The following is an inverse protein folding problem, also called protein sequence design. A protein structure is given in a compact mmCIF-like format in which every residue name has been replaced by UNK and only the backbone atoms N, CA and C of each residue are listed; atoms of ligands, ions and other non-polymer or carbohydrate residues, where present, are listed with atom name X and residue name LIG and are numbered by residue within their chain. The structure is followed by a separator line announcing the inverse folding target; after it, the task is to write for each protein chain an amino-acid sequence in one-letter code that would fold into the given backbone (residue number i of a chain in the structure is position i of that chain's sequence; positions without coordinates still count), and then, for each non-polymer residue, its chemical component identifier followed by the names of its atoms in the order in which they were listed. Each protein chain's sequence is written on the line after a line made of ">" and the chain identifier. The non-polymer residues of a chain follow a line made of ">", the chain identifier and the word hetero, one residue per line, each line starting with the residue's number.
data_IF_009517651890
#
_entry.id   IF_009517651890
#
_cell.length_a   1.000
_cell.length_b   1.000
_cell.length_c   1.000
_cell.angle_alpha   90.00
_cell.angle_beta   90.00
_cell.angle_gamma   90.00
#
_symmetry.space_group_name_H-M   'P 1'
#
loop_
_entity.id
_entity.type
_entity.pdbx_description
1 polymer ?
#
# COMPACT_ATOMS: atom_id res chain seq x y z
N UNK A 1 22.39 -51.33 -22.14
CA UNK A 1 23.00 -49.89 -20.92
C UNK A 1 22.72 -49.94 -19.92
N UNK A 2 23.12 -50.26 -18.80
CA UNK A 2 23.07 -50.23 -17.17
C UNK A 2 22.93 -49.08 -16.61
N UNK A 3 22.82 -47.79 -16.70
CA UNK A 3 23.27 -46.74 -16.00
C UNK A 3 23.89 -46.70 -14.14
N UNK A 4 24.93 -46.81 -14.44
CA UNK A 4 25.92 -47.10 -13.21
C UNK A 4 24.67 -46.22 -11.62
N UNK A 5 23.93 -47.05 -10.59
CA UNK A 5 23.80 -46.38 -9.33
C UNK A 5 24.36 -45.06 -9.04
N UNK A 6 26.09 -44.69 -9.00
CA UNK A 6 26.65 -43.77 -8.48
C UNK A 6 26.23 -42.44 -9.70
N UNK A 7 26.19 -42.74 -11.13
CA UNK A 7 26.12 -41.90 -11.76
C UNK A 7 24.52 -40.92 -11.83
N UNK A 8 23.92 -41.85 -11.66
CA UNK A 8 22.64 -41.43 -11.44
C UNK A 8 22.23 -40.36 -10.06
N UNK A 9 22.78 -41.30 -9.02
CA UNK A 9 23.04 -40.35 -7.45
C UNK A 9 23.57 -38.80 -8.48
N UNK A 10 24.88 -38.79 -8.63
CA UNK A 10 25.33 -37.41 -9.25
C UNK A 10 24.18 -36.90 -9.79
N UNK A 11 23.93 -37.21 -10.90
CA UNK A 11 23.06 -36.79 -11.41
C UNK A 11 21.75 -35.84 -10.87
N UNK A 12 21.22 -36.78 -10.09
CA UNK A 12 19.79 -36.44 -8.79
C UNK A 12 20.58 -34.84 -7.78
N UNK A 13 22.07 -35.13 -7.83
CA UNK A 13 22.34 -33.96 -6.70
C UNK A 13 22.60 -33.00 -7.42
N UNK A 14 22.93 -32.88 -8.83
CA UNK A 14 23.81 -32.14 -9.66
C UNK A 14 22.08 -30.96 -9.93
N UNK A 15 21.07 -32.19 -10.51
CA UNK A 15 19.62 -31.52 -10.92
C UNK A 15 19.25 -30.75 -9.21
N UNK A 16 18.87 -31.17 -8.16
CA UNK A 16 18.75 -30.39 -6.82
C UNK A 16 19.54 -29.32 -6.77
N UNK A 17 20.62 -29.32 -7.21
CA UNK A 17 21.37 -27.69 -6.41
C UNK A 17 20.93 -27.36 -7.78
N UNK A 18 21.10 -27.09 -8.52
CA UNK A 18 20.51 -26.35 -9.96
C UNK A 18 19.24 -26.18 -9.41
N UNK A 19 17.76 -26.56 -9.28
CA UNK A 19 16.60 -26.21 -8.81
C UNK A 19 16.73 -25.42 -7.62
N UNK A 20 17.51 -25.74 -6.94
CA UNK A 20 17.56 -24.44 -5.42
C UNK A 20 18.01 -23.23 -5.74
N UNK A 21 19.59 -23.32 -6.88
CA UNK A 21 19.78 -22.01 -7.24
C UNK A 21 19.11 -21.38 -7.54
N UNK A 22 17.83 -22.29 -8.83
CA UNK A 22 16.85 -21.37 -9.43
C UNK A 22 15.43 -20.90 -8.23
N UNK A 23 15.12 -21.24 -6.89
CA UNK A 23 14.38 -20.98 -6.03
C UNK A 23 14.99 -19.87 -5.27
N UNK A 24 16.45 -19.90 -5.07
CA UNK A 24 17.18 -18.53 -4.51
C UNK A 24 16.49 -17.40 -5.34
N UNK A 25 17.31 -17.40 -6.98
CA UNK A 25 16.66 -16.71 -7.96
C UNK A 25 15.44 -16.02 -7.62
N UNK A 26 14.40 -16.60 -8.08
CA UNK A 26 13.00 -16.47 -7.69
C UNK A 26 13.01 -15.73 -6.67
N UNK A 27 12.90 -16.14 -4.99
CA UNK A 27 12.70 -15.72 -4.05
C UNK A 27 13.84 -14.25 -4.11
N UNK A 28 14.71 -13.97 -4.57
CA UNK A 28 15.46 -12.44 -4.76
C UNK A 28 14.80 -11.85 -5.21
N UNK A 29 14.19 -12.13 -6.88
CA UNK A 29 13.06 -11.60 -7.73
C UNK A 29 11.80 -11.17 -6.72
N UNK A 30 10.88 -11.52 -6.00
CA UNK A 30 9.91 -11.19 -5.40
C UNK A 30 9.86 -10.56 -4.42
N UNK A 31 11.14 -10.57 -3.76
CA UNK A 31 11.61 -9.47 -2.47
C UNK A 31 11.26 -8.22 -3.42
N UNK A 32 12.55 -8.06 -4.55
CA UNK A 32 12.27 -6.85 -5.39
C UNK A 32 11.16 -6.19 -5.78
N UNK A 33 10.73 -7.31 -6.49
CA UNK A 33 9.23 -7.03 -7.01
C UNK A 33 7.87 -6.35 -6.25
N UNK A 34 8.03 -7.11 -5.17
CA UNK A 34 7.00 -6.79 -3.79
C UNK A 34 7.48 -5.74 -3.43
N UNK A 35 8.62 -5.11 -3.24
CA UNK A 35 8.89 -3.58 -2.50
C UNK A 35 7.92 -3.06 -3.36
N UNK A 36 8.21 -3.00 -5.20
CA UNK A 36 8.03 -2.10 -6.09
C UNK A 36 6.38 -2.24 -5.47
N UNK A 37 6.07 -3.31 -5.65
CA UNK A 37 4.50 -3.37 -5.68
C UNK A 37 4.29 -2.61 -3.92
N UNK A 38 4.19 -2.98 -3.11
CA UNK A 38 3.82 -2.44 -1.61
C UNK A 38 3.96 -0.74 -1.96
N UNK A 39 5.12 -0.01 -2.98
CA UNK A 39 5.19 0.86 -2.67
C UNK A 39 4.29 1.95 -4.14
N UNK A 40 3.42 0.73 -4.97
CA UNK A 40 2.88 1.19 -6.08
C UNK A 40 1.21 0.75 -5.66
N UNK A 41 1.35 0.28 -4.29
CA UNK A 41 -0.26 0.04 -3.60
C UNK A 41 -1.35 1.43 -3.44
N UNK A 42 -2.37 1.69 -3.85
CA UNK A 42 -3.62 2.85 -3.65
C UNK A 42 -3.81 2.63 -1.77
N UNK A 43 -3.74 1.30 -1.06
CA UNK A 43 -4.34 1.04 -0.41
C UNK A 43 -3.29 0.80 0.92
N UNK A 44 -3.31 1.47 2.32
CA UNK A 44 -2.76 0.91 3.11
C UNK A 44 -2.69 -0.38 3.62
N UNK A 45 -3.55 -0.86 3.81
CA UNK A 45 -3.78 -2.26 4.06
C UNK A 45 -3.31 -3.29 3.23
N UNK A 46 -3.55 -3.34 2.09
CA UNK A 46 -2.84 -3.72 0.68
C UNK A 46 -1.52 -3.67 0.52
N UNK A 47 -0.91 -2.69 1.15
CA UNK A 47 0.66 -2.42 1.17
C UNK A 47 1.21 -2.84 2.56
N UNK A 48 0.36 -3.21 3.73
CA UNK A 48 0.97 -3.36 5.01
C UNK A 48 1.09 -5.42 4.07
N UNK A 49 0.32 -5.64 4.11
CA UNK A 49 -0.10 -7.07 3.67
C UNK A 49 0.77 -7.88 2.59
N UNK A 50 1.10 -6.85 1.55
CA UNK A 50 2.04 -7.15 0.32
C UNK A 50 3.62 -7.07 1.22
N UNK A 51 3.68 -6.54 2.32
CA UNK A 51 5.15 -5.97 2.82
C UNK A 51 5.47 -7.27 4.12
N UNK A 52 4.35 -7.50 4.43
CA UNK A 52 3.95 -9.26 5.17
C UNK A 52 4.47 -10.25 4.59
N UNK A 53 3.96 -10.33 3.28
CA UNK A 53 4.39 -11.59 2.25
C UNK A 53 5.64 -11.13 1.53
N UNK A 54 6.73 -10.27 1.40
CA UNK A 54 7.78 -9.73 1.16
C UNK A 54 8.80 -10.17 2.48
N UNK A 55 8.36 -10.04 3.56
CA UNK A 55 8.91 -10.55 4.98
C UNK A 55 9.51 -12.20 4.92
N UNK A 56 8.45 -12.78 4.10
CA UNK A 56 7.99 -14.58 3.88
C UNK A 56 9.87 -15.16 3.16
N UNK A 57 9.05 -14.41 1.84
CA UNK A 57 10.02 -14.29 0.75
C UNK A 57 11.61 -14.19 1.29
N UNK A 58 12.11 -13.09 2.01
CA UNK A 58 12.97 -13.25 3.08
C UNK A 58 13.56 -13.93 3.79
N UNK A 59 12.85 -14.87 4.05
CA UNK A 59 12.72 -15.98 5.32
C UNK A 59 13.23 -17.41 4.41
N UNK A 60 11.76 -17.39 3.12
CA UNK A 60 12.77 -18.46 2.20
C UNK A 60 14.28 -18.34 1.68
N UNK A 61 14.47 -17.15 0.63
CA UNK A 61 15.56 -16.94 0.39
C UNK A 61 16.91 -17.37 1.58
N UNK A 62 16.95 -16.89 2.52
CA UNK A 62 18.23 -17.37 3.93
C UNK A 62 17.81 -18.82 3.72
N UNK A 63 17.12 -19.38 3.93
CA UNK A 63 16.70 -21.12 4.42
C UNK A 63 17.09 -21.50 3.27
N UNK A 64 17.06 -21.51 2.03
CA UNK A 64 17.51 -21.59 0.69
C UNK A 64 18.92 -21.47 0.37
N UNK A 65 19.76 -20.71 0.81
CA UNK A 65 20.70 -20.00 0.83
C UNK A 65 21.39 -20.49 1.10
N UNK A 66 21.58 -21.11 2.78
CA UNK A 66 21.75 -22.02 3.82
C UNK A 66 21.58 -23.50 3.27
N UNK A 67 20.60 -23.93 2.54
CA UNK A 67 20.97 -25.15 2.06
C UNK A 67 22.02 -25.56 1.07
N UNK A 68 21.90 -24.57 -0.25
CA UNK A 68 22.72 -24.25 -0.95
C UNK A 68 23.72 -24.41 -0.86
N UNK A 69 24.29 -23.63 0.19
CA UNK A 69 25.96 -23.26 0.97
C UNK A 69 26.27 -25.18 1.87
N UNK A 70 24.83 -25.57 2.39
CA UNK A 70 25.17 -27.04 3.06
C UNK A 70 26.04 -27.39 2.08
N UNK A 71 24.77 -27.98 0.65
CA UNK A 71 25.46 -28.91 -0.05
C UNK A 71 26.40 -28.65 -1.15
N UNK A 72 26.48 -27.89 -1.25
CA UNK A 72 27.82 -26.98 -2.51
C UNK A 72 28.97 -26.57 -1.99
N UNK A 73 28.83 -26.37 -0.72
CA UNK A 73 30.23 -25.78 0.20
C UNK A 73 30.34 -24.25 -0.09
N UNK A 74 29.34 -24.20 -1.18
CA UNK A 74 29.82 -21.99 -1.73
C UNK A 74 28.42 -21.50 -2.06
N UNK A 75 28.93 -19.93 -1.49
CA UNK A 75 27.67 -19.11 -1.80
C UNK A 75 26.96 -19.67 -2.77
N UNK A 76 25.53 -18.93 -3.23
CA UNK A 76 24.26 -18.71 -4.03
C UNK A 76 25.14 -17.72 -4.30
N UNK A 77 24.78 -17.54 -6.07
CA UNK A 77 24.76 -16.25 -6.81
C UNK A 77 23.01 -15.96 -6.42
N UNK A 78 22.98 -14.27 -6.91
CA UNK A 78 21.09 -13.73 -6.65
C UNK A 78 21.24 -13.21 -8.30
N UNK A 79 20.52 -13.46 -8.78
CA UNK A 79 20.35 -13.21 -10.61
C UNK A 79 18.56 -12.41 -10.00
N UNK A 80 18.94 -11.45 -10.83
CA UNK A 80 17.17 -10.34 -11.14
C UNK A 80 16.94 -11.09 -12.42
N UNK A 81 15.37 -11.98 -12.58
CA UNK A 81 15.21 -12.32 -13.85
C UNK A 81 14.31 -11.18 -14.50
N UNK A 82 14.06 -10.22 -14.98
CA UNK A 82 13.54 -9.21 -15.82
C UNK A 82 13.11 -8.20 -14.68
N UNK A 83 12.46 -7.12 -15.31
CA UNK A 83 11.67 -5.98 -14.88
C UNK A 83 11.52 -6.72 -14.04
N UNK A 84 10.53 -5.71 -12.92
CA UNK A 84 9.21 -5.95 -12.13
C UNK A 84 7.88 -5.20 -12.99
N UNK A 85 6.78 -5.37 -12.76
CA UNK A 85 5.61 -4.99 -13.46
C UNK A 85 5.91 -3.14 -12.69
N UNK A 86 5.13 -2.43 -13.95
CA UNK A 86 5.16 -0.83 -13.12
C UNK A 86 3.99 -0.18 -13.03
N UNK A 87 2.79 -1.23 -13.01
CA UNK A 87 1.49 -0.64 -12.47
C UNK A 87 1.18 -1.74 -11.09
N UNK A 88 0.43 -1.24 -10.72
CA UNK A 88 -0.20 -1.92 -9.39
C UNK A 88 -1.20 -3.27 -9.69
N UNK A 89 -1.97 -3.09 -10.83
CA UNK A 89 -2.90 -3.86 -11.03
C UNK A 89 -1.93 -5.35 -12.03
N UNK A 90 -0.46 -4.91 -13.02
CA UNK A 90 -0.12 -6.04 -13.25
C UNK A 90 1.06 -6.81 -12.66
N UNK A 91 1.25 -5.82 -11.70
CA UNK A 91 2.31 -6.98 -10.53
C UNK A 91 1.19 -7.64 -9.26
N UNK A 92 0.34 -7.26 -9.32
CA UNK A 92 -0.62 -8.13 -8.80
C UNK A 92 -1.13 -9.18 -9.58
N UNK A 93 -1.01 -9.28 -10.62
CA UNK A 93 -1.11 -10.37 -11.00
C UNK A 93 -0.11 -11.36 -11.64
N UNK A 94 1.07 -10.71 -12.22
CA UNK A 94 2.06 -11.48 -12.22
C UNK A 94 2.44 -11.87 -10.96
N UNK A 95 2.36 -11.29 -9.85
CA UNK A 95 2.75 -12.02 -8.48
C UNK A 95 2.01 -13.17 -8.26
N UNK A 96 0.64 -13.19 -8.55
CA UNK A 96 -0.68 -14.34 -8.64
C UNK A 96 0.17 -15.28 -9.34
N UNK A 97 0.62 -15.40 -10.48
CA UNK A 97 0.67 -15.96 -11.54
C UNK A 97 2.19 -16.72 -10.71
N UNK A 98 3.17 -16.08 -10.34
CA UNK A 98 4.48 -16.62 -9.93
C UNK A 98 4.56 -16.96 -8.62
N UNK A 99 3.28 -16.89 -7.93
CA UNK A 99 3.06 -17.90 -6.60
C UNK A 99 2.74 -18.81 -7.04
N UNK A 100 1.46 -19.10 -7.61
CA UNK A 100 1.27 -20.45 -7.91
C UNK A 100 2.35 -21.45 -9.03
N UNK A 101 3.22 -20.73 -9.93
CA UNK A 101 3.96 -21.75 -10.51
C UNK A 101 5.13 -22.28 -9.34
N UNK A 102 5.18 -21.24 -8.36
CA UNK A 102 6.37 -21.55 -7.27
C UNK A 102 6.16 -22.79 -6.71
N UNK A 103 4.49 -22.85 -6.18
CA UNK A 103 3.89 -23.88 -5.07
C UNK A 103 4.65 -25.24 -5.79
N UNK A 104 4.22 -25.27 -7.28
CA UNK A 104 4.42 -26.69 -7.90
C UNK A 104 5.89 -27.26 -7.78
N UNK A 105 6.73 -26.07 -8.08
CA UNK A 105 8.22 -25.96 -8.40
C UNK A 105 9.03 -26.42 -6.58
N UNK A 106 8.57 -26.15 -5.66
CA UNK A 106 8.96 -26.18 -4.36
C UNK A 106 8.56 -27.83 -4.02
N UNK A 107 7.37 -27.85 -4.55
CA UNK A 107 6.82 -29.29 -3.88
C UNK A 107 8.21 -30.74 -5.19
N UNK A 108 8.52 -30.18 -6.05
CA UNK A 108 8.94 -30.70 -6.84
C UNK A 108 10.63 -30.93 -6.53
N UNK A 109 10.98 -29.80 -5.50
CA UNK A 109 12.07 -30.34 -4.90
C UNK A 109 12.38 -31.02 -4.12
N UNK A 110 11.04 -30.50 -3.04
CA UNK A 110 10.94 -31.48 -1.96
C UNK A 110 11.08 -32.93 -2.44
N UNK A 111 10.54 -33.30 -3.68
CA UNK A 111 10.49 -34.90 -4.17
C UNK A 111 11.53 -35.53 -4.26
N UNK A 112 12.82 -34.43 -5.09
CA UNK A 112 14.30 -34.84 -5.39
C UNK A 112 14.99 -35.08 -4.56
N UNK A 113 14.53 -34.92 -3.07
CA UNK A 113 15.47 -34.85 -2.59
C UNK A 113 15.17 -36.35 -1.08
N UNK A 114 15.99 -37.10 -0.30
CA UNK A 114 15.41 -37.72 0.89
C UNK A 114 15.66 -37.05 1.69
N UNK A 115 16.94 -36.01 2.12
CA UNK A 115 16.77 -35.39 3.10
C UNK A 115 15.40 -34.64 3.58
N UNK A 116 15.19 -35.36 4.49
CA UNK A 116 14.48 -34.73 5.84
C UNK A 116 13.96 -33.24 5.86
N UNK A 117 15.10 -32.56 6.25
CA UNK A 117 15.26 -31.09 6.52
C UNK A 117 14.95 -30.29 5.29
N UNK A 118 15.37 -30.54 4.17
CA UNK A 118 15.03 -29.73 2.94
C UNK A 118 13.48 -30.02 2.62
N UNK A 119 13.21 -31.75 2.27
CA UNK A 119 12.11 -31.66 2.36
C UNK A 119 10.49 -31.19 2.77
N UNK A 120 11.05 -30.79 4.24
CA UNK A 120 10.22 -30.24 5.16
C UNK A 120 10.57 -28.28 4.71
N UNK A 121 11.81 -27.77 4.43
CA UNK A 121 11.74 -26.51 4.02
C UNK A 121 10.82 -26.23 2.93
N UNK A 122 11.16 -26.63 2.23
CA UNK A 122 10.43 -26.67 0.45
C UNK A 122 8.91 -26.67 1.05
N UNK A 123 8.81 -27.87 1.52
CA UNK A 123 6.96 -28.24 1.68
C UNK A 123 6.24 -27.06 2.63
N UNK A 124 6.74 -26.12 3.61
CA UNK A 124 6.70 -25.37 4.16
C UNK A 124 6.51 -23.94 3.48
N UNK A 125 7.75 -23.38 2.49
CA UNK A 125 7.67 -22.76 1.62
C UNK A 125 6.63 -22.90 0.37
N UNK A 126 6.38 -23.77 -0.19
CA UNK A 126 5.23 -24.17 -1.06
C UNK A 126 3.60 -23.86 -0.13
N UNK A 127 3.90 -24.29 0.96
CA UNK A 127 2.49 -23.65 1.85
C UNK A 127 2.02 -22.45 2.21
N UNK A 128 3.44 -21.75 2.24
CA UNK A 128 3.44 -20.35 2.06
C UNK A 128 3.22 -19.66 1.05
N UNK A 129 3.74 -20.08 0.01
CA UNK A 129 3.10 -19.48 -1.63
C UNK A 129 1.58 -19.97 -1.74
N UNK A 130 1.31 -20.88 -1.93
CA UNK A 130 0.05 -21.01 -1.98
C UNK A 130 -1.03 -19.90 -1.46
N UNK A 131 -0.70 -19.59 0.36
CA UNK A 131 -1.60 -18.77 1.10
C UNK A 131 -1.06 -17.45 0.36
N UNK A 132 0.19 -17.02 -0.14
CA UNK A 132 0.41 -16.09 -1.13
C UNK A 132 -0.22 -15.39 -2.37
N UNK A 133 -0.37 -17.04 -2.97
CA UNK A 133 -0.89 -16.69 -3.95
C UNK A 133 -2.66 -16.40 -3.85
N UNK A 134 -3.52 -16.60 -2.60
CA UNK A 134 -4.97 -16.74 -1.78
C UNK A 134 -4.79 -15.11 -1.88
N UNK A 135 -3.84 -14.55 -1.30
CA UNK A 135 -3.93 -12.81 -0.61
C UNK A 135 -3.25 -12.27 -2.12
N UNK A 136 -2.97 -12.58 -3.01
CA UNK A 136 -2.77 -11.98 -4.54
C UNK A 136 -3.97 -12.45 -5.22
N UNK A 137 -4.82 -13.07 -4.84
CA UNK A 137 -6.15 -13.52 -5.94
C UNK A 137 -7.35 -13.07 -4.87
N UNK A 138 -6.95 -12.59 -3.27
CA UNK A 138 -7.94 -11.37 -2.86
C UNK A 138 -7.70 -10.62 -3.32
N UNK A 139 -6.60 -9.62 -3.75
CA UNK A 139 -6.14 -8.51 -4.04
C UNK A 139 -7.29 -8.33 -5.39
N UNK A 140 -6.95 -9.42 -6.54
CA UNK A 140 -7.69 -9.64 -7.73
C UNK A 140 -9.23 -9.15 -7.48
N UNK A 141 -10.07 -10.46 -6.51
CA UNK A 141 -11.12 -10.88 -6.29
C UNK A 141 -11.84 -9.71 -5.56
N UNK A 142 -11.31 -9.04 -4.16
CA UNK A 142 -12.20 -7.88 -3.64
C UNK A 142 -12.18 -7.05 -5.01
N UNK A 143 -11.50 -6.69 -5.94
CA UNK A 143 -12.21 -6.56 -7.56
C UNK A 143 -11.46 -5.05 -7.30
N UNK A 144 -10.99 -4.95 -8.47
CA UNK A 144 -10.94 -3.40 -9.20
C UNK A 144 -12.58 -3.45 -9.39
N UNK A 145 -13.38 -3.25 -8.23
CA UNK A 145 -14.34 -2.17 -8.45
C UNK A 145 -13.18 -1.39 -8.10
N UNK A 146 -12.75 -0.37 -9.05
CA UNK A 146 -13.10 1.07 -8.89
C UNK A 146 -14.25 1.64 -8.63
N UNK A 147 -14.83 1.37 -7.57
CA UNK A 147 -15.81 2.01 -6.84
C UNK A 147 -15.39 3.20 -6.60
N UNK A 148 -15.36 4.30 -7.54
CA UNK A 148 -15.29 5.71 -7.14
C UNK A 148 -15.84 6.13 -5.43
N UNK A 149 -16.40 5.15 -4.92
CA UNK A 149 -17.09 5.09 -3.65
C UNK A 149 -16.07 4.79 -2.63
N UNK A 150 -15.25 3.75 -3.31
CA UNK A 150 -14.23 2.67 -1.79
C UNK A 150 -13.16 3.26 -1.79
N UNK A 151 -12.90 3.82 -2.93
CA UNK A 151 -11.16 4.97 -2.78
C UNK A 151 -11.61 6.13 -2.35
N UNK A 152 -12.51 6.78 -3.05
CA UNK A 152 -13.59 8.37 -2.24
C UNK A 152 -13.59 8.07 -1.17
N UNK A 153 -13.95 7.21 0.19
CA UNK A 153 -13.67 6.64 1.52
C UNK A 153 -12.75 6.48 2.48
N UNK A 154 -11.82 6.21 1.57
CA UNK A 154 -10.64 5.48 1.94
C UNK A 154 -9.32 6.56 2.09
N UNK A 155 -9.41 8.03 2.10
CA UNK A 155 -8.77 8.95 1.92
C UNK A 155 -9.18 10.03 2.79
N UNK A 156 -8.25 10.89 3.64
CA UNK A 156 -8.63 11.95 4.40
C UNK A 156 -9.53 12.06 5.36
N UNK A 157 -10.58 12.92 6.18
CA UNK A 157 -11.38 12.71 6.42
C UNK A 157 -12.24 11.37 6.24
N UNK A 158 -13.25 11.27 5.31
CA UNK A 158 -13.52 10.13 4.92
C UNK A 158 -13.10 8.57 6.09
N UNK A 159 -11.70 8.38 5.44
CA UNK A 159 -10.69 7.60 6.01
C UNK A 159 -11.10 7.28 7.39
N UNK A 160 -10.79 8.41 8.53
CA UNK A 160 -10.52 8.80 9.67
C UNK A 160 -11.74 8.60 10.15
N UNK A 161 -12.73 8.69 9.55
CA UNK A 161 -14.40 8.22 10.31
C UNK A 161 -14.45 6.86 10.36
N UNK A 162 -13.77 6.27 9.29
CA UNK A 162 -14.29 4.65 8.72
C UNK A 162 -13.03 3.54 9.81
N UNK A 163 -12.04 4.97 10.24
CA UNK A 163 -10.89 3.58 11.02
C UNK A 163 -11.80 3.53 12.45
N UNK A 164 -11.36 1.94 12.88
CA UNK A 164 -11.83 1.56 13.99
C UNK A 164 -10.99 2.02 15.16
N UNK A 165 -9.71 2.35 15.14
CA UNK A 165 -9.20 3.09 16.19
C UNK A 165 -8.20 3.95 15.37
N UNK A 166 -7.53 5.17 16.43
CA UNK A 166 -6.86 6.03 15.38
C UNK A 166 -5.26 6.33 16.34
N UNK A 167 -4.13 6.00 16.04
CA UNK A 167 -3.25 6.32 16.82
C UNK A 167 -2.82 7.87 16.17
N UNK A 168 -1.70 8.81 16.93
CA UNK A 168 -1.26 10.07 16.37
C UNK A 168 -0.63 9.84 14.87
N UNK A 169 -0.27 8.79 14.68
CA UNK A 169 0.22 8.45 13.61
C UNK A 169 -1.26 8.93 12.31
N UNK A 170 -1.77 7.97 12.33
CA UNK A 170 -3.38 7.96 12.09
C UNK A 170 -4.06 9.80 11.88
N UNK A 171 -4.20 9.76 12.65
CA UNK A 171 -5.09 11.67 13.00
C UNK A 171 -3.84 12.56 12.11
N UNK A 172 -2.47 12.20 12.28
CA UNK A 172 -1.78 13.30 11.65
C UNK A 172 -1.66 12.93 10.17
N UNK A 173 -1.48 11.84 9.70
CA UNK A 173 -1.95 11.58 8.21
C UNK A 173 -3.39 11.92 7.65
N UNK A 174 -4.63 11.24 7.91
CA UNK A 174 -5.97 11.71 7.52
C UNK A 174 -6.07 13.08 7.58
N UNK A 175 -5.11 14.12 8.21
CA UNK A 175 -5.86 15.20 9.11
C UNK A 175 -4.88 16.05 7.51
N UNK A 176 -3.40 15.60 7.10
CA UNK A 176 -2.67 16.36 5.98
C UNK A 176 -3.35 15.71 4.56
N UNK A 177 -3.72 14.48 4.65
CA UNK A 177 -4.54 13.73 3.25
C UNK A 177 -5.41 15.25 3.17
N UNK A 178 -6.59 15.26 3.79
CA UNK A 178 -7.58 15.98 4.00
C UNK A 178 -7.19 17.70 3.28
N UNK A 179 -6.05 17.66 3.92
CA UNK A 179 -6.00 19.04 3.26
C UNK A 179 -5.46 19.06 1.91
N UNK A 180 -4.73 17.86 1.59
CA UNK A 180 -4.05 17.81 0.42
C UNK A 180 -5.34 17.47 -0.92
N UNK A 181 -6.47 16.97 -0.59
CA UNK A 181 -7.73 16.55 -1.21
C UNK A 181 -8.24 17.83 -1.46
N UNK A 182 -8.78 18.61 -0.60
CA UNK A 182 -8.95 20.21 -0.49
C UNK A 182 -8.26 20.87 -1.70
N UNK A 183 -6.74 21.07 -1.73
CA UNK A 183 -5.88 21.75 -2.76
C UNK A 183 -6.42 21.40 -3.85
N UNK A 184 -6.23 19.92 -3.98
CA UNK A 184 -6.35 19.49 -5.72
C UNK A 184 -7.82 19.45 -6.10
N UNK A 185 -8.88 19.74 -5.25
CA UNK A 185 -10.32 19.56 -5.42
C UNK A 185 -10.66 21.18 -5.94
N UNK A 186 -10.09 22.17 -5.46
CA UNK A 186 -9.90 23.35 -5.51
C UNK A 186 -9.27 23.32 -6.77
N UNK A 187 -8.23 23.22 -7.00
CA UNK A 187 -7.32 23.26 -8.41
C UNK A 187 -8.12 23.10 -9.91
N UNK A 188 -8.94 21.90 -9.18
CA UNK A 188 -9.86 21.18 -10.73
C UNK A 188 -11.11 22.19 -10.83
N UNK A 189 -11.54 22.48 -9.94
CA UNK A 189 -12.69 23.37 -10.09
C UNK A 189 -12.20 25.07 -10.67
N UNK A 190 -11.53 25.44 -9.70
CA UNK A 190 -10.66 26.84 -10.67
C UNK A 190 -10.49 26.71 -12.05
N UNK A 191 -9.50 25.59 -12.26
CA UNK A 191 -9.40 25.50 -13.33
C UNK A 191 -10.52 24.98 -14.63
N UNK A 192 -11.78 24.58 -14.13
CA UNK A 192 -12.67 24.07 -14.96
C UNK A 192 -13.95 25.47 -14.45
N UNK A 193 -13.79 26.35 -14.06
CA UNK A 193 -14.59 27.23 -13.69
C UNK A 193 -13.86 28.71 -13.76
N UNK A 194 -12.77 28.95 -13.69
CA UNK A 194 -12.53 30.25 -13.75
C UNK A 194 -12.09 30.44 -11.99
N UNK A 195 -11.74 32.00 -11.88
CA UNK A 195 -11.37 32.05 -10.83
C UNK A 195 -12.43 32.71 -9.94
N UNK A 196 -13.12 31.71 -8.93
CA UNK A 196 -14.31 31.76 -8.13
C UNK A 196 -13.48 32.14 -6.74
N UNK A 197 -13.87 33.04 -6.59
CA UNK A 197 -13.44 33.92 -4.90
C UNK A 197 -13.44 33.53 -3.67
N UNK A 198 -14.72 32.60 -3.64
CA UNK A 198 -14.87 31.35 -2.51
C UNK A 198 -13.80 30.56 -2.15
N UNK A 199 -13.70 29.54 -3.55
CA UNK A 199 -12.81 28.54 -4.09
C UNK A 199 -10.83 29.19 -3.58
N UNK A 200 -10.62 30.81 -4.58
CA UNK A 200 -9.27 30.94 -4.29
C UNK A 200 -8.89 30.90 -2.76
N UNK A 201 -9.64 32.11 -2.04
CA UNK A 201 -9.94 31.86 -0.78
C UNK A 201 -9.27 30.77 0.40
N UNK A 202 -10.45 29.84 -0.27
CA UNK A 202 -10.67 28.94 0.72
C UNK A 202 -9.60 28.51 0.70
N UNK A 203 -9.24 27.62 -0.70
CA UNK A 203 -8.06 27.17 -1.60
C UNK A 203 -6.32 28.00 -0.02
N UNK A 204 -6.55 29.35 -0.56
CA UNK A 204 -5.59 30.03 0.24
C UNK A 204 -5.46 29.78 2.08
N UNK A 205 -6.50 29.28 2.38
CA UNK A 205 -6.67 28.88 3.76
C UNK A 205 -6.16 27.43 4.19
N UNK A 206 -6.51 26.59 3.54
CA UNK A 206 -6.23 25.17 3.25
C UNK A 206 -4.49 25.01 3.34
N UNK A 207 -3.84 26.11 2.57
CA UNK A 207 -2.50 25.66 2.51
C UNK A 207 -1.86 26.41 4.10
N UNK A 208 -1.99 27.26 4.65
CA UNK A 208 -2.13 27.45 6.05
C UNK A 208 -2.49 26.06 7.25
N UNK A 209 -3.18 25.43 6.66
CA UNK A 209 -3.71 24.01 7.47
C UNK A 209 -2.30 23.28 7.32
N UNK A 210 -2.20 23.06 6.15
CA UNK A 210 -0.79 22.37 5.96
C UNK A 210 0.01 22.89 6.25
N UNK A 211 0.73 24.25 6.69
CA UNK A 211 1.69 24.42 7.15
C UNK A 211 1.63 24.05 9.05
N UNK A 212 0.34 24.34 9.23
CA UNK A 212 0.03 24.21 10.56
C UNK A 212 0.27 22.51 11.41
N UNK A 213 -0.10 21.94 9.92
CA UNK A 213 -0.14 20.29 10.47
C UNK A 213 1.99 19.74 10.47
N UNK A 214 2.67 20.44 9.54
CA UNK A 214 3.91 20.10 9.44
C UNK A 214 4.63 19.87 10.35
N UNK A 215 4.80 21.07 11.17
CA UNK A 215 5.58 20.69 12.66
C UNK A 215 5.36 19.65 13.52
N UNK A 216 3.88 18.94 13.40
CA UNK A 216 3.89 17.99 14.21
C UNK A 216 4.48 16.96 13.47
N UNK A 217 4.62 16.47 12.20
CA UNK A 217 4.89 15.34 12.05
C UNK A 217 6.34 15.06 12.35
N UNK A 218 7.36 16.26 12.24
CA UNK A 218 8.46 16.46 13.14
C UNK A 218 8.80 15.75 14.30
N UNK A 219 7.36 17.07 15.18
CA UNK A 219 7.53 16.46 16.67
C UNK A 219 7.43 15.23 16.67
N UNK A 220 6.58 14.17 16.48
CA UNK A 220 5.96 13.03 16.68
C UNK A 220 6.90 12.42 15.77
N UNK A 221 7.74 12.26 14.62
CA UNK A 221 8.76 11.68 13.98
C UNK A 221 8.07 10.68 13.44
N UNK A 222 7.07 11.27 12.37
CA UNK A 222 6.22 10.57 11.65
C UNK A 222 6.30 10.99 10.07
N UNK A 223 6.63 10.07 9.27
CA UNK A 223 6.65 10.36 8.05
C UNK A 223 5.80 11.21 7.14
N UNK A 224 5.80 11.91 6.30
CA UNK A 224 4.64 13.17 5.42
C UNK A 224 4.49 11.64 4.67
N UNK A 225 2.98 10.95 4.20
CA UNK A 225 2.73 10.78 3.33
C UNK A 225 2.74 11.38 1.99
N UNK A 226 2.73 10.30 1.31
CA UNK A 226 2.94 11.09 -0.52
C UNK A 226 1.31 11.53 -0.70
N UNK A 227 1.42 12.67 -1.10
CA UNK A 227 0.54 13.34 -2.11
C UNK A 227 -0.54 12.76 -3.49
N UNK A 228 -1.48 11.91 -2.92
CA UNK A 228 -2.35 11.23 -3.77
C UNK A 228 -3.75 11.55 -3.70
N UNK A 229 -3.98 12.95 -3.75
CA UNK A 229 -4.96 13.38 -3.39
C UNK A 229 -5.74 13.40 -4.61
N UNK A 230 -4.99 13.69 -5.96
CA UNK A 230 -5.51 14.01 -7.40
C UNK A 230 -6.28 12.21 -7.69
N UNK A 231 -6.05 11.64 -7.56
CA UNK A 231 -6.63 9.90 -7.42
C UNK A 231 -8.51 9.92 -6.95
N UNK A 232 -8.69 10.73 -5.84
CA UNK A 232 -9.59 11.21 -5.15
C UNK A 232 -10.96 12.12 -5.49
N UNK A 233 -10.33 12.90 -6.15
CA UNK A 233 -10.89 13.76 -6.73
C UNK A 233 -11.57 13.70 -7.84
N UNK A 234 -12.90 13.85 -7.97
CA UNK A 234 -13.88 14.29 -9.15
C UNK A 234 -13.87 16.25 -9.90
N UNK A 235 -14.49 15.70 -11.02
CA UNK A 235 -14.25 17.54 -11.62
C UNK A 235 -16.11 17.55 -11.89
N UNK A 236 -16.55 19.21 -10.68
CA UNK A 236 -18.01 18.46 -11.07
C UNK A 236 -18.73 19.37 -11.79
N UNK A 237 -19.67 19.11 -12.72
CA UNK A 237 -20.10 19.45 -13.75
C UNK A 237 -20.63 20.84 -13.94
N UNK A 238 -21.31 21.54 -12.53
CA UNK A 238 -21.78 22.85 -12.12
C UNK A 238 -21.13 23.68 -11.12
N UNK A 239 -20.56 24.68 -11.26
CA UNK A 239 -20.74 25.70 -10.14
C UNK A 239 -21.28 24.74 -9.05
N UNK A 240 -22.24 24.98 -9.31
CA UNK A 240 -23.54 24.56 -7.96
C UNK A 240 -23.21 23.52 -7.57
N UNK A 241 -22.75 22.47 -7.82
CA UNK A 241 -22.23 20.93 -7.49
C UNK A 241 -20.90 20.87 -7.17
N UNK A 242 -19.72 22.11 -7.32
CA UNK A 242 -18.93 22.34 -6.84
C UNK A 242 -19.04 22.83 -5.29
N UNK A 243 -19.94 23.65 -5.07
CA UNK A 243 -20.21 23.96 -3.38
C UNK A 243 -21.03 23.26 -3.07
N UNK A 244 -21.85 22.58 -3.85
CA UNK A 244 -22.27 21.05 -2.73
C UNK A 244 -20.74 20.54 -2.75
N UNK A 245 -20.34 19.78 -3.31
CA UNK A 245 -19.00 19.40 -3.00
C UNK A 245 -17.81 19.72 -2.16
N UNK A 246 -17.98 21.13 -1.91
CA UNK A 246 -17.46 21.68 -0.40
C UNK A 246 -17.60 22.00 0.78
N UNK A 247 -19.23 21.70 0.50
CA UNK A 247 -20.37 21.77 1.75
C UNK A 247 -20.35 20.26 2.21
N UNK A 248 -20.04 19.34 1.50
CA UNK A 248 -20.03 17.72 2.15
C UNK A 248 -18.22 17.54 2.75
N UNK A 249 -17.31 18.49 1.80
CA UNK A 249 -16.24 18.05 2.58
C UNK A 249 -15.91 18.49 3.23
N UNK A 250 -16.22 20.02 3.71
CA UNK A 250 -16.21 20.39 5.35
C UNK A 250 -17.04 19.86 6.33
N UNK A 251 -18.20 19.22 6.17
CA UNK A 251 -18.64 18.20 6.76
C UNK A 251 -18.22 17.41 7.23
N UNK A 252 -17.33 16.44 6.54
CA UNK A 252 -16.25 15.22 6.75
C UNK A 252 -15.18 16.10 7.63
N UNK A 253 -14.22 17.01 7.40
CA UNK A 253 -13.66 16.99 7.98
C UNK A 253 -13.91 18.02 9.25
N UNK A 254 -14.62 18.54 9.78
CA UNK A 254 -15.27 18.96 10.93
C UNK A 254 -15.71 17.56 11.83
N UNK A 255 -16.38 17.10 11.32
CA UNK A 255 -16.48 15.49 11.86
C UNK A 255 -15.37 14.37 12.25
N UNK A 256 -13.95 14.83 11.44
CA UNK A 256 -12.87 13.33 11.75
C UNK A 256 -12.45 14.99 12.96
N UNK A 257 -12.06 15.75 13.03
CA UNK A 257 -11.32 16.40 14.04
C UNK A 257 -12.19 16.29 15.27
N UNK A 258 -13.91 16.48 15.17
CA UNK A 258 -14.53 16.40 16.68
C UNK A 258 -14.21 14.62 16.78
N UNK A 259 -14.03 13.81 15.72
CA UNK A 259 -13.93 12.37 16.23
C UNK A 259 -12.72 12.33 17.11
N UNK A 260 -11.11 12.99 16.47
CA UNK A 260 -10.22 13.19 17.01
C UNK A 260 -10.38 14.17 18.40
N UNK A 261 -11.19 15.02 18.84
CA UNK A 261 -10.84 15.44 19.62
C UNK A 261 -11.61 14.92 20.88
N UNK A 262 -12.42 13.91 20.82
CA UNK A 262 -12.69 13.22 21.74
C UNK A 262 -11.92 12.34 22.51
N UNK A 263 -10.61 12.23 21.74
CA UNK A 263 -9.68 11.29 22.20
C UNK A 263 -8.42 11.95 23.32
N UNK A 264 -8.26 11.33 23.97
CA UNK A 264 -6.86 11.83 25.18
C UNK A 264 -5.83 12.44 24.42
N UNK A 265 -5.82 13.57 23.68
CA UNK A 265 -4.45 14.03 22.79
C UNK A 265 -3.64 15.24 23.59
N UNK A 266 -2.43 14.78 23.20
CA UNK A 266 -1.65 16.06 23.43
C UNK A 266 -2.11 17.59 23.49
N UNK A 267 -1.22 18.23 24.11
CA UNK A 267 -1.66 19.43 24.18
C UNK A 267 -1.67 20.77 22.94
N UNK A 268 -0.90 19.91 22.52
CA UNK A 268 -0.50 20.79 20.72
C UNK A 268 -1.65 20.01 19.97
N UNK A 269 -1.54 18.99 19.74
CA UNK A 269 -2.75 18.08 18.75
C UNK A 269 -3.81 19.13 18.82
N UNK A 270 -4.55 18.99 19.92
CA UNK A 270 -5.84 19.83 20.96
C UNK A 270 -5.95 20.87 20.18
N UNK A 271 -4.96 21.81 20.00
CA UNK A 271 -4.82 23.04 19.88
C UNK A 271 -4.81 23.38 18.48
N UNK A 272 -4.12 22.40 18.27
CA UNK A 272 -3.57 22.56 16.07
C UNK A 272 -5.44 22.48 15.09
N UNK A 273 -5.85 20.81 16.01
CA UNK A 273 -7.10 20.15 15.70
C UNK A 273 -8.18 21.15 16.14
N UNK A 274 -8.37 21.52 16.68
CA UNK A 274 -9.47 22.78 17.27
C UNK A 274 -9.55 24.02 16.16
N UNK A 275 -8.01 24.57 16.02
CA UNK A 275 -8.11 25.45 14.77
C UNK A 275 -8.21 25.47 13.87
N UNK A 276 -8.24 24.09 13.12
CA UNK A 276 -8.08 23.27 11.93
C UNK A 276 -9.67 23.47 11.85
N UNK A 277 -10.66 22.55 12.93
CA UNK A 277 -12.22 22.27 12.59
C UNK A 277 -12.92 23.89 12.97
N UNK A 278 -12.17 24.86 13.44
CA UNK A 278 -13.03 26.18 13.56
C UNK A 278 -12.93 26.38 12.08
N UNK A 279 -11.77 26.51 11.67
CA UNK A 279 -11.83 26.98 9.87
C UNK A 279 -12.70 26.29 9.30
N UNK A 280 -12.95 24.64 9.58
CA UNK A 280 -13.62 24.69 8.44
C UNK A 280 -15.52 25.00 8.74
N UNK A 281 -15.48 24.87 9.82
CA UNK A 281 -17.01 25.69 9.91
C UNK A 281 -16.99 27.15 9.40
N UNK A 282 -16.06 27.92 9.26
CA UNK A 282 -16.36 29.19 8.51
C UNK A 282 -16.53 28.67 7.05
N UNK A 283 -15.58 27.99 6.32
CA UNK A 283 -15.16 27.03 5.19
C UNK A 283 -16.97 26.76 4.91
N UNK A 284 -17.37 25.72 5.16
CA UNK A 284 -18.74 25.92 5.51
C UNK A 284 -19.89 26.91 5.23
N UNK A 285 -20.35 27.59 5.90
CA UNK A 285 -20.79 28.89 6.38
C UNK A 285 -20.68 29.65 4.71
N UNK A 286 -19.25 29.52 4.34
CA UNK A 286 -19.14 29.95 2.97
C UNK A 286 -19.42 29.23 1.50
N UNK A 287 -19.36 28.19 1.97
CA UNK A 287 -19.58 26.97 0.63
C UNK A 287 -21.58 27.08 0.85
N UNK A 288 -22.51 27.19 1.80
CA UNK A 288 -23.66 27.11 2.15
C UNK A 288 -24.45 28.31 1.10
N UNK A 289 -23.37 29.46 1.73
CA UNK A 289 -24.05 30.95 1.12
C UNK A 289 -23.99 30.93 -0.32
N UNK A 290 -22.73 30.44 -0.89
CA UNK A 290 -22.21 29.97 -2.75
C UNK A 290 -23.62 28.94 -2.82
N UNK A 291 -23.89 27.33 -2.80
CA UNK A 291 -24.72 26.56 -2.71
C UNK A 291 -26.23 27.32 -2.72
N UNK A 292 -26.42 27.99 -2.23
CA UNK A 292 -27.60 28.78 -2.35
C UNK A 292 -27.96 30.20 -3.09
N UNK A 293 -26.79 30.53 -3.85
CA UNK A 293 -27.22 31.36 -5.08
C UNK A 293 -27.67 30.63 -6.44
#
# INVERSE_FOLDING_TARGET
>A
MYTDPQDKQRLSDFNLQKNIQKAIDGEYNAIICYETLANLSPLQDDRKRILDIRKDEKRHLNSFSTIYKDLTGKQPTYELKGDCQNTFKEGIIAAFEDEQETVDFYLDIADQTEDTAIKQTFQRAAADEQNHAVWFLSFLNNSYHFDENRQINNYGAKAALDAPSLSIADMLTYALQDEYLAQARYDTILANFGNVRTFTQIKAAELRHIDALLPLFDRYQIQLPIDQSMNFVTTPETIKEAYASGVQGEIDNISMYDKFLTLNLPSDLQIVFTQLRNASINHLAAFERGLAR
#
